data_IF_345063089723
#
_entry.id   IF_345063089723
#
_cell.length_a   1.000
_cell.length_b   1.000
_cell.length_c   1.000
_cell.angle_alpha   90.00
_cell.angle_beta   90.00
_cell.angle_gamma   90.00
#
_symmetry.space_group_name_H-M   'P 1'
#
loop_
_entity.id
_entity.type
_entity.pdbx_description
1 polymer ?
#
# COMPACT_ATOMS: atom_id res chain seq x y z
N UNK A 1 21.34 -7.19 -35.02
CA UNK A 1 20.86 -7.05 -33.84
C UNK A 1 21.68 -5.70 -33.54
N UNK A 2 20.31 -4.97 -33.27
CA UNK A 2 20.03 -3.43 -32.43
C UNK A 2 20.10 -3.73 -31.08
N UNK A 3 21.02 -3.18 -30.56
CA UNK A 3 21.47 -2.57 -28.97
C UNK A 3 20.05 -2.02 -28.43
N UNK A 4 19.14 -2.58 -27.90
CA UNK A 4 18.09 -1.52 -27.09
C UNK A 4 18.43 -0.72 -26.61
N UNK A 5 18.12 0.94 -26.79
CA UNK A 5 18.66 1.84 -26.07
C UNK A 5 17.99 1.36 -24.97
N UNK A 6 18.79 1.50 -23.59
CA UNK A 6 18.67 1.85 -22.43
C UNK A 6 17.90 3.00 -21.91
N UNK A 7 16.64 2.96 -21.65
CA UNK A 7 16.01 4.32 -20.74
C UNK A 7 16.69 4.65 -20.16
N UNK A 8 17.44 6.11 -20.68
CA UNK A 8 18.10 7.30 -19.97
C UNK A 8 17.83 7.77 -18.96
N UNK A 9 16.91 7.73 -18.15
CA UNK A 9 16.72 7.89 -16.79
C UNK A 9 17.77 8.04 -15.79
N UNK A 10 17.60 8.98 -14.88
CA UNK A 10 18.34 8.49 -13.70
C UNK A 10 19.03 7.81 -12.79
N UNK A 11 19.85 7.24 -12.44
CA UNK A 11 20.55 6.16 -11.96
C UNK A 11 19.26 5.91 -9.97
N UNK A 12 18.51 4.92 -10.50
CA UNK A 12 18.21 4.47 -8.96
C UNK A 12 18.57 4.40 -7.97
N UNK A 13 18.10 5.20 -7.10
CA UNK A 13 18.88 5.45 -5.50
C UNK A 13 18.15 4.08 -5.07
N UNK A 14 18.52 3.72 -4.11
CA UNK A 14 17.69 2.42 -2.85
C UNK A 14 17.77 3.73 -1.39
N UNK A 15 17.30 3.26 -0.59
CA UNK A 15 17.29 4.35 0.78
C UNK A 15 18.37 3.97 1.39
N UNK A 16 18.89 4.39 2.42
CA UNK A 16 20.18 4.74 3.13
C UNK A 16 20.13 3.74 4.08
N UNK A 17 21.40 2.71 4.65
CA UNK A 17 21.43 1.81 5.58
C UNK A 17 21.66 2.70 6.85
N UNK A 18 21.72 4.11 6.93
CA UNK A 18 22.26 4.55 8.20
C UNK A 18 21.04 5.19 9.36
N UNK A 19 19.82 4.72 8.88
CA UNK A 19 18.75 5.16 9.64
C UNK A 19 17.17 4.27 8.76
N UNK A 20 16.33 3.80 9.63
CA UNK A 20 15.57 2.90 9.20
C UNK A 20 14.42 4.05 8.50
N UNK A 21 13.18 3.36 7.66
CA UNK A 21 12.42 3.81 7.52
C UNK A 21 11.34 5.08 7.87
N UNK A 22 11.27 4.61 9.05
CA UNK A 22 10.24 5.57 10.30
C UNK A 22 11.24 6.96 10.03
N UNK A 23 12.54 6.45 10.89
CA UNK A 23 13.67 7.84 10.93
C UNK A 23 13.92 8.53 9.57
N UNK A 24 13.82 8.06 8.61
CA UNK A 24 13.63 8.49 7.45
C UNK A 24 12.36 9.65 7.13
N UNK A 25 11.15 9.06 7.40
CA UNK A 25 9.84 10.05 7.65
C UNK A 25 10.00 10.76 8.57
N UNK A 26 10.39 10.29 9.55
CA UNK A 26 10.54 11.58 10.81
C UNK A 26 11.33 12.73 10.30
N UNK A 27 12.48 12.37 9.53
CA UNK A 27 13.79 13.96 8.76
C UNK A 27 12.72 14.33 8.01
N UNK A 28 11.60 13.63 7.18
CA UNK A 28 10.70 14.61 6.39
C UNK A 28 10.46 15.91 7.00
N UNK A 29 9.27 15.16 8.24
CA UNK A 29 8.30 15.49 9.26
C UNK A 29 9.10 16.71 9.94
N UNK A 30 10.76 16.71 10.68
CA UNK A 30 11.41 17.44 10.81
C UNK A 30 11.62 18.88 9.55
N UNK A 31 12.35 18.34 8.25
CA UNK A 31 12.07 19.31 6.95
C UNK A 31 10.83 19.99 7.20
N UNK A 32 9.87 19.63 7.02
CA UNK A 32 8.89 20.20 7.20
C UNK A 32 8.15 21.04 8.10
N UNK A 33 8.06 20.68 9.47
CA UNK A 33 8.23 22.09 10.65
C UNK A 33 9.34 22.79 10.40
N UNK A 34 10.43 23.07 10.24
CA UNK A 34 11.92 23.77 10.07
C UNK A 34 11.36 24.72 9.01
N UNK A 35 11.11 24.23 7.96
CA UNK A 35 11.19 25.31 6.57
C UNK A 35 9.54 25.69 6.84
N UNK A 36 8.60 25.11 7.88
CA UNK A 36 7.16 26.27 7.89
C UNK A 36 6.40 25.71 6.60
N UNK A 37 5.09 26.62 6.24
CA UNK A 37 4.00 26.36 5.09
C UNK A 37 4.88 26.96 3.92
N UNK A 38 5.56 28.25 3.75
CA UNK A 38 6.48 28.47 2.88
C UNK A 38 7.49 27.17 2.37
N UNK A 39 7.96 26.39 2.99
CA UNK A 39 8.91 25.14 2.61
C UNK A 39 10.31 25.72 2.52
N UNK A 40 10.78 26.30 3.42
CA UNK A 40 12.32 27.10 3.61
C UNK A 40 13.03 26.75 3.10
N UNK A 41 14.21 26.26 2.98
CA UNK A 41 15.47 25.68 2.78
C UNK A 41 15.69 25.34 4.38
N UNK A 42 16.32 24.37 4.62
CA UNK A 42 16.62 24.04 6.03
C UNK A 42 18.38 23.60 5.74
N UNK A 43 18.80 24.07 6.70
CA UNK A 43 20.29 23.44 6.90
C UNK A 43 20.29 21.42 6.98
N UNK A 44 21.01 21.10 6.67
CA UNK A 44 21.64 19.79 6.99
C UNK A 44 21.77 19.30 8.13
N UNK A 45 22.54 20.25 9.06
CA UNK A 45 22.74 20.43 10.12
C UNK A 45 21.46 20.12 11.30
N UNK A 46 20.77 21.46 11.02
CA UNK A 46 19.98 21.59 11.44
C UNK A 46 18.44 20.49 11.39
N UNK A 47 18.39 20.11 10.30
CA UNK A 47 17.52 18.57 10.32
C UNK A 47 18.43 17.58 10.73
N UNK A 48 19.87 17.31 10.89
CA UNK A 48 20.49 16.31 11.74
C UNK A 48 19.89 16.80 13.13
N UNK A 49 20.32 17.80 13.89
CA UNK A 49 20.26 18.11 15.25
C UNK A 49 19.08 17.70 15.64
N UNK A 50 17.59 17.88 14.83
CA UNK A 50 16.29 17.37 15.27
C UNK A 50 16.22 16.23 14.95
N UNK A 51 16.83 15.40 14.49
CA UNK A 51 16.89 13.78 14.49
C UNK A 51 17.83 13.36 15.25
N UNK A 52 18.58 14.11 16.03
CA UNK A 52 19.67 13.38 16.61
C UNK A 52 20.92 12.83 15.39
N UNK A 53 20.87 13.20 14.45
CA UNK A 53 21.67 12.26 13.61
C UNK A 53 23.04 13.63 12.92
N UNK A 54 23.92 12.98 12.23
CA UNK A 54 25.25 13.84 11.96
C UNK A 54 24.89 14.11 10.61
N UNK A 55 25.48 15.16 10.05
CA UNK A 55 25.14 15.90 8.48
C UNK A 55 24.84 14.84 7.41
N UNK A 56 26.44 13.93 7.51
CA UNK A 56 26.19 12.83 6.57
C UNK A 56 25.16 11.57 6.46
N UNK A 57 24.70 11.58 7.79
CA UNK A 57 23.54 10.84 7.57
C UNK A 57 21.95 11.17 7.15
N UNK A 58 22.11 12.63 7.28
CA UNK A 58 21.38 13.68 6.33
C UNK A 58 21.41 13.50 4.84
N UNK A 59 23.11 13.79 4.63
CA UNK A 59 23.03 13.83 3.38
C UNK A 59 23.10 12.86 2.32
N UNK A 60 22.71 11.30 3.22
CA UNK A 60 22.62 9.90 2.66
C UNK A 60 20.83 9.47 2.64
N UNK A 61 20.45 9.77 3.50
CA UNK A 61 19.11 9.80 3.37
C UNK A 61 18.36 10.06 2.29
N UNK A 62 18.77 11.90 2.53
CA UNK A 62 17.88 12.74 1.04
C UNK A 62 17.97 12.10 -0.01
N UNK A 63 19.09 11.52 -0.70
CA UNK A 63 19.03 11.10 -2.34
C UNK A 63 17.86 10.17 -2.25
N UNK A 64 17.80 9.26 -1.82
CA UNK A 64 15.88 8.34 -2.37
C UNK A 64 14.61 9.02 -2.13
N UNK A 65 14.56 10.01 -0.87
CA UNK A 65 13.60 11.09 -0.47
C UNK A 65 13.50 12.00 -2.06
N UNK A 66 14.60 12.68 -2.05
CA UNK A 66 14.70 13.73 -3.32
C UNK A 66 14.47 12.80 -4.78
N UNK A 67 14.64 11.61 -5.25
CA UNK A 67 14.54 11.13 -6.81
C UNK A 67 13.27 10.88 -6.66
N UNK A 68 12.08 10.72 -5.33
CA UNK A 68 11.15 10.21 -5.66
C UNK A 68 10.01 11.31 -4.63
N UNK A 69 10.52 12.92 -4.94
CA UNK A 69 9.60 13.63 -5.32
C UNK A 69 8.99 13.99 -3.67
N UNK A 70 9.82 13.73 -2.57
CA UNK A 70 10.02 13.98 -1.39
C UNK A 70 10.40 15.11 -0.75
N UNK A 71 11.76 15.55 -1.35
CA UNK A 71 12.84 16.46 -0.81
C UNK A 71 13.11 17.11 -2.30
N UNK A 72 13.60 18.24 -1.93
CA UNK A 72 14.18 19.17 -2.96
C UNK A 72 15.66 19.72 -2.45
N UNK A 73 16.92 19.25 -3.62
CA UNK A 73 17.92 19.71 -3.16
C UNK A 73 18.02 21.25 -3.16
N UNK A 74 18.75 21.96 -2.05
CA UNK A 74 19.30 23.46 -2.09
C UNK A 74 20.78 22.75 -2.17
N UNK A 75 21.90 23.98 -2.18
CA UNK A 75 23.52 24.14 -2.03
C UNK A 75 23.92 23.74 -0.48
N UNK A 76 24.10 22.65 0.14
CA UNK A 76 24.30 22.04 1.38
C UNK A 76 22.37 22.13 2.43
N UNK A 77 21.73 22.55 1.77
CA UNK A 77 20.12 22.74 2.17
C UNK A 77 19.39 21.20 1.50
N UNK A 78 18.18 21.72 1.94
CA UNK A 78 17.28 20.54 1.81
C UNK A 78 15.83 21.44 2.22
N UNK A 79 14.52 21.30 1.35
CA UNK A 79 13.31 21.90 1.42
C UNK A 79 12.56 20.89 1.18
N UNK A 80 11.76 20.51 1.82
CA UNK A 80 10.20 19.92 1.19
C UNK A 80 9.78 20.21 -0.29
N UNK A 81 9.02 19.30 -0.82
CA UNK A 81 8.33 19.93 -2.18
C UNK A 81 7.19 19.55 -1.39
N UNK A 82 5.72 20.08 -2.87
CA UNK A 82 4.76 20.26 -2.46
C UNK A 82 4.35 18.85 -1.54
N UNK A 83 4.93 17.58 -2.30
CA UNK A 83 4.36 16.63 -1.86
C UNK A 83 4.81 15.93 -0.81
N UNK A 84 6.12 16.28 -0.33
CA UNK A 84 6.26 15.83 0.76
C UNK A 84 5.84 16.50 1.99
N UNK A 85 5.74 18.17 1.41
CA UNK A 85 5.53 18.83 2.74
C UNK A 85 3.55 17.99 2.90
N UNK A 86 3.15 18.09 2.04
CA UNK A 86 1.63 17.20 1.68
C UNK A 86 1.24 16.01 2.43
N UNK A 87 2.65 15.08 2.06
CA UNK A 87 2.37 13.41 2.43
C UNK A 87 2.83 13.86 4.01
N UNK A 88 3.79 14.56 5.09
CA UNK A 88 4.09 15.20 6.66
C UNK A 88 2.34 15.70 7.35
N UNK A 89 1.87 17.03 6.41
CA UNK A 89 0.99 17.04 6.90
C UNK A 89 -0.49 15.84 7.20
N UNK A 90 -0.67 15.30 6.08
CA UNK A 90 -1.11 14.13 6.33
C UNK A 90 -0.70 13.12 7.35
N UNK A 91 0.78 12.49 7.53
CA UNK A 91 1.09 11.67 8.70
C UNK A 91 0.28 12.27 9.69
N UNK A 92 0.50 13.58 10.12
CA UNK A 92 0.05 14.27 11.34
C UNK A 92 -1.02 14.20 12.41
N UNK A 93 -2.22 14.09 10.61
CA UNK A 93 -3.51 13.61 11.01
C UNK A 93 -4.38 12.66 10.57
N UNK A 94 -3.73 11.94 9.61
CA UNK A 94 -4.60 10.89 9.17
C UNK A 94 -3.15 9.93 8.79
N UNK A 95 -2.47 8.92 9.47
CA UNK A 95 -1.70 8.36 8.99
C UNK A 95 -1.86 7.16 7.73
N UNK A 96 -3.35 6.85 7.89
CA UNK A 96 -3.71 5.76 6.79
C UNK A 96 -3.91 6.55 5.19
N UNK A 97 -4.47 7.65 5.38
CA UNK A 97 -4.69 8.94 4.41
C UNK A 97 -2.91 8.91 3.54
N UNK A 98 -2.33 9.48 4.41
CA UNK A 98 -1.10 9.56 4.35
C UNK A 98 -0.34 8.36 3.37
N UNK A 99 -0.38 7.26 3.64
CA UNK A 99 0.30 5.90 3.33
C UNK A 99 -0.39 5.90 1.64
N UNK A 100 -2.06 6.26 1.95
CA UNK A 100 -2.30 5.86 0.71
C UNK A 100 -2.37 6.81 -0.52
N UNK A 101 -2.14 7.96 0.32
CA UNK A 101 -1.22 8.90 -1.04
C UNK A 101 -0.15 8.91 -1.54
N UNK A 102 0.86 8.31 -0.35
CA UNK A 102 2.20 8.35 -0.67
C UNK A 102 2.00 6.64 -2.29
N UNK A 103 1.34 5.67 -2.08
CA UNK A 103 0.82 4.44 -2.88
C UNK A 103 0.77 5.46 -4.42
N UNK A 104 -0.23 6.37 -4.67
CA UNK A 104 -0.67 6.90 -5.68
C UNK A 104 0.41 8.07 -5.97
N UNK A 105 1.37 8.13 -5.44
CA UNK A 105 2.10 9.42 -5.84
C UNK A 105 3.73 8.59 -6.43
N UNK A 106 3.48 7.24 -5.75
CA UNK A 106 4.11 6.51 -6.04
C UNK A 106 4.30 5.16 -6.62
N UNK A 107 2.86 4.80 -7.64
CA UNK A 107 2.50 4.37 -8.82
C UNK A 107 3.65 3.67 -9.80
N UNK A 108 4.31 4.77 -10.40
CA UNK A 108 5.04 5.28 -11.42
C UNK A 108 6.15 5.02 -10.83
N UNK A 109 6.88 4.62 -9.57
CA UNK A 109 8.25 4.77 -9.06
C UNK A 109 8.85 3.24 -9.88
N UNK A 110 10.20 3.40 -9.86
CA UNK A 110 10.71 2.33 -10.96
C UNK A 110 10.85 0.96 -9.96
N UNK A 111 10.49 1.30 -8.46
CA UNK A 111 10.84 0.39 -7.37
C UNK A 111 9.04 -0.98 -6.96
N UNK A 112 8.30 0.52 -7.46
CA UNK A 112 6.57 -0.46 -7.43
C UNK A 112 6.26 -0.84 -8.91
N UNK A 113 7.00 -0.35 -9.76
CA UNK A 113 7.12 -0.90 -11.09
C UNK A 113 7.49 -2.48 -11.17
N UNK A 114 8.77 -2.30 -10.58
CA UNK A 114 9.82 -3.82 -10.39
C UNK A 114 9.07 -4.78 -9.28
N UNK A 115 8.74 -4.23 -7.98
CA UNK A 115 7.80 -4.91 -7.45
C UNK A 115 6.56 -5.73 -7.94
N UNK A 116 5.91 -4.94 -8.22
CA UNK A 116 4.64 -5.18 -9.23
C UNK A 116 5.26 -6.92 -10.17
N UNK A 117 6.15 -6.30 -10.97
CA UNK A 117 6.67 -7.58 -11.91
C UNK A 117 7.11 -8.93 -11.21
N UNK A 118 7.62 -8.70 -10.12
CA UNK A 118 8.15 -9.64 -9.36
C UNK A 118 7.16 -10.34 -8.54
N UNK A 119 6.59 -9.64 -7.86
CA UNK A 119 5.16 -11.04 -6.99
C UNK A 119 3.94 -10.54 -7.66
N UNK A 120 3.86 -10.37 -9.06
CA UNK A 120 2.51 -10.71 -9.98
C UNK A 120 2.40 -12.22 -9.75
N UNK A 121 3.33 -13.00 -9.21
CA UNK A 121 2.40 -14.67 -9.55
C UNK A 121 2.90 -15.19 -8.19
N UNK A 122 3.50 -14.90 -7.22
CA UNK A 122 3.49 -15.55 -5.66
C UNK A 122 4.28 -14.36 -4.56
N UNK A 123 3.93 -14.66 -3.70
CA UNK A 123 4.44 -14.00 -2.61
C UNK A 123 5.96 -14.15 -2.45
N UNK A 124 6.66 -13.62 -1.57
CA UNK A 124 8.24 -13.80 -1.78
C UNK A 124 8.65 -13.09 -0.34
N UNK A 125 9.42 -13.90 0.55
CA UNK A 125 9.97 -14.00 1.46
C UNK A 125 10.68 -12.13 1.29
N UNK A 126 10.59 -11.17 2.74
CA UNK A 126 11.09 -10.05 2.74
C UNK A 126 12.55 -9.71 1.96
N UNK A 127 13.07 -10.77 2.42
CA UNK A 127 15.32 -10.92 1.76
C UNK A 127 15.11 -11.16 0.54
N UNK A 128 14.59 -11.99 0.37
CA UNK A 128 14.71 -12.61 -1.25
C UNK A 128 13.89 -11.45 -2.59
N UNK A 129 12.86 -10.62 -1.83
CA UNK A 129 12.27 -9.75 -2.36
C UNK A 129 12.98 -8.79 -1.75
N UNK A 130 13.62 -7.78 -1.27
CA UNK A 130 14.54 -7.09 -1.50
C UNK A 130 15.97 -7.19 -1.92
N UNK A 131 16.44 -8.73 -2.51
CA UNK A 131 17.61 -9.10 -2.73
C UNK A 131 17.47 -8.91 -4.78
N UNK A 132 16.60 -8.91 -5.04
CA UNK A 132 15.72 -9.03 -6.55
C UNK A 132 15.63 -7.60 -6.96
N UNK A 133 15.19 -6.67 -5.56
CA UNK A 133 14.84 -5.58 -5.88
C UNK A 133 16.23 -4.83 -6.71
N UNK A 134 16.98 -4.44 -5.39
CA UNK A 134 18.56 -4.50 -5.14
C UNK A 134 19.60 -5.54 -6.35
N UNK A 135 19.22 -6.17 -7.15
CA UNK A 135 20.00 -6.86 -8.16
C UNK A 135 21.45 -6.61 -9.08
N UNK A 136 21.03 -5.38 -9.30
CA UNK A 136 21.65 -4.19 -10.15
C UNK A 136 22.19 -2.89 -9.25
N UNK A 137 22.14 -2.83 -8.50
CA UNK A 137 22.22 -1.55 -7.72
C UNK A 137 23.41 -1.86 -6.85
N UNK A 138 24.61 -1.43 -6.75
CA UNK A 138 25.77 -1.19 -6.28
C UNK A 138 25.42 -0.74 -4.34
N UNK A 139 24.94 -1.41 -3.28
CA UNK A 139 24.82 -1.62 -2.20
C UNK A 139 24.29 -3.12 -1.45
N UNK A 140 24.30 -2.43 0.06
CA UNK A 140 24.52 -3.24 1.35
C UNK A 140 22.75 -4.14 1.06
N UNK A 141 22.69 -5.28 1.60
CA UNK A 141 21.38 -6.15 2.04
C UNK A 141 20.53 -5.16 2.58
N UNK A 142 20.81 -4.28 3.49
CA UNK A 142 20.00 -3.49 4.32
C UNK A 142 19.04 -2.48 3.49
N UNK A 143 19.87 -2.14 2.81
CA UNK A 143 19.17 -0.96 1.99
C UNK A 143 18.11 -1.51 0.87
N UNK A 144 18.06 -2.81 0.42
CA UNK A 144 17.33 -3.97 -0.17
C UNK A 144 16.17 -3.45 1.04
N UNK A 145 16.06 -3.84 2.31
CA UNK A 145 15.40 -4.24 3.51
C UNK A 145 14.66 -2.94 3.59
N UNK A 146 15.37 -1.83 3.96
CA UNK A 146 14.79 -0.87 3.80
C UNK A 146 13.65 -0.24 2.83
N UNK A 147 13.54 -0.84 1.45
CA UNK A 147 13.12 -0.24 0.39
C UNK A 147 11.64 -1.50 0.46
N UNK A 148 12.01 -2.50 1.05
CA UNK A 148 10.62 -2.99 0.83
C UNK A 148 10.03 -2.60 2.09
N UNK A 149 10.40 -2.09 3.51
CA UNK A 149 9.89 -1.43 4.19
C UNK A 149 8.86 0.01 3.92
N UNK A 150 10.32 0.71 3.17
CA UNK A 150 9.23 1.82 2.06
C UNK A 150 8.11 1.47 1.20
N UNK A 151 8.16 0.20 0.48
CA UNK A 151 6.70 -0.34 -0.14
C UNK A 151 5.66 -0.96 0.64
N UNK A 152 5.44 -1.16 1.95
CA UNK A 152 5.07 -2.20 2.76
C UNK A 152 4.35 -0.37 3.40
N UNK A 153 5.09 0.23 3.68
CA UNK A 153 4.54 2.10 4.35
C UNK A 153 3.42 2.44 3.36
N UNK A 154 4.16 2.82 2.03
CA UNK A 154 3.29 2.59 0.90
C UNK A 154 2.07 1.96 0.57
N UNK A 155 1.97 0.79 0.80
CA UNK A 155 0.47 -0.22 0.93
C UNK A 155 0.70 -0.42 -0.21
N UNK A 156 2.19 -0.37 -1.11
CA UNK A 156 2.24 -1.48 -2.20
C UNK A 156 2.18 -2.79 -2.20
N UNK A 157 3.01 -3.06 -1.12
CA UNK A 157 2.88 -4.44 -0.82
C UNK A 157 2.65 -4.54 1.01
N UNK A 158 2.20 -6.03 1.04
CA UNK A 158 1.67 -6.26 2.40
C UNK A 158 2.66 -7.57 2.52
N UNK A 159 2.47 -8.17 3.66
CA UNK A 159 3.00 -9.29 4.69
C UNK A 159 1.58 -9.72 4.30
N UNK A 160 1.53 -11.57 4.12
CA UNK A 160 0.22 -12.39 4.22
C UNK A 160 0.51 -13.02 5.70
N UNK A 161 0.13 -13.72 5.70
CA UNK A 161 0.08 -14.80 6.99
C UNK A 161 0.89 -15.66 7.50
N UNK A 162 2.09 -16.00 6.18
CA UNK A 162 3.13 -16.49 6.54
C UNK A 162 4.67 -15.27 6.85
N UNK A 163 3.86 -13.92 6.68
CA UNK A 163 5.15 -13.40 6.49
C UNK A 163 5.61 -12.58 5.24
N UNK A 164 5.84 -13.45 4.56
CA UNK A 164 5.72 -13.16 2.83
C UNK A 164 4.96 -11.87 1.88
N UNK A 165 5.61 -11.33 1.22
CA UNK A 165 5.61 -9.69 0.89
C UNK A 165 4.74 -10.57 -0.37
N UNK A 166 3.58 -9.85 -0.56
CA UNK A 166 2.19 -9.89 -1.43
C UNK A 166 2.10 -8.46 -2.24
N UNK A 167 1.72 -8.25 -3.16
CA UNK A 167 0.65 -7.30 -4.18
C UNK A 167 -0.44 -6.91 -2.57
N UNK A 168 -0.60 -5.43 -2.73
CA UNK A 168 -2.02 -5.09 -1.92
C UNK A 168 -2.90 -5.21 -2.58
N UNK A 169 -3.70 -6.16 -2.23
CA UNK A 169 -5.44 -6.56 -3.48
C UNK A 169 -5.40 -7.66 -4.10
N UNK A 170 -3.55 -8.38 -4.21
CA UNK A 170 -3.61 -9.51 -4.79
C UNK A 170 -4.49 -10.14 -3.84
N UNK A 171 -5.26 -10.35 -3.20
CA UNK A 171 -6.66 -10.70 -2.59
C UNK A 171 -7.07 -11.87 -3.82
N UNK A 172 -6.75 -13.59 -3.90
CA UNK A 172 -6.87 -14.76 -4.55
C UNK A 172 -8.81 -14.23 -4.79
N UNK A 173 -8.94 -13.84 -5.76
CA UNK A 173 -11.08 -13.90 -5.83
C UNK A 173 -11.34 -15.39 -5.06
N UNK A 174 -11.88 -14.94 -3.99
CA UNK A 174 -12.17 -16.40 -3.58
C UNK A 174 -12.83 -17.65 -4.32
N UNK A 175 -12.30 -18.59 -4.56
CA UNK A 175 -12.56 -19.91 -4.80
C UNK A 175 -13.95 -19.65 -5.36
N UNK A 176 -14.33 -20.04 -6.91
CA UNK A 176 -15.44 -19.87 -7.45
C UNK A 176 -16.54 -20.66 -6.99
N UNK A 177 -18.05 -20.65 -6.04
CA UNK A 177 -18.18 -21.71 -5.45
C UNK A 177 -18.51 -22.85 -6.59
N UNK A 178 -17.61 -23.89 -5.56
CA UNK A 178 -18.13 -25.25 -6.12
C UNK A 178 -19.13 -25.58 -6.94
N UNK A 179 -19.31 -26.24 -8.03
CA UNK A 179 -20.35 -26.06 -8.53
C UNK A 179 -21.82 -27.07 -7.58
N UNK A 180 -22.47 -26.15 -7.33
CA UNK A 180 -23.88 -26.75 -6.73
C UNK A 180 -24.20 -28.17 -6.70
N UNK A 181 -24.26 -28.86 -6.28
CA UNK A 181 -24.73 -30.44 -6.53
C UNK A 181 -26.18 -29.66 -6.01
N UNK A 182 -27.04 -30.03 -6.83
CA UNK A 182 -28.07 -29.29 -7.39
C UNK A 182 -28.89 -29.81 -5.98
N UNK A 183 -29.27 -29.17 -5.46
CA UNK A 183 -30.60 -29.46 -4.62
C UNK A 183 -31.34 -30.05 -4.48
N UNK A 184 -31.57 -30.80 -3.29
CA UNK A 184 -32.44 -31.62 -3.19
C UNK A 184 -33.70 -31.19 -2.97
N UNK A 185 -34.76 -31.03 -3.64
CA UNK A 185 -36.30 -30.37 -4.25
C UNK A 185 -36.78 -30.76 -2.89
N UNK A 186 -36.89 -30.18 -1.89
CA UNK A 186 -37.96 -30.13 -0.76
C UNK A 186 -37.97 -28.55 0.12
N UNK A 187 -39.02 -27.75 -0.07
CA UNK A 187 -39.25 -26.38 0.64
C UNK A 187 -39.69 -26.95 1.97
N UNK A 188 -38.35 -26.31 2.65
CA UNK A 188 -38.94 -26.09 3.91
C UNK A 188 -39.62 -24.62 4.25
N UNK A 189 -40.88 -24.66 4.05
CA UNK A 189 -42.29 -24.00 4.21
C UNK A 189 -42.85 -24.01 5.69
N UNK A 190 -42.08 -24.92 6.31
CA UNK A 190 -43.11 -25.92 7.44
C UNK A 190 -42.68 -25.79 8.62
N UNK A 191 -41.15 -25.29 8.99
CA UNK A 191 -40.75 -25.49 9.60
C UNK A 191 -40.69 -24.44 11.11
N UNK A 192 -41.02 -24.52 12.43
CA UNK A 192 -41.36 -23.99 13.55
C UNK A 192 -40.23 -23.00 14.01
N UNK A 193 -40.58 -21.93 14.37
CA UNK A 193 -39.24 -20.93 14.74
C UNK A 193 -38.21 -21.25 15.78
N UNK A 194 -38.92 -22.53 16.64
CA UNK A 194 -38.23 -23.32 17.74
C UNK A 194 -37.08 -24.14 16.80
N UNK A 195 -37.25 -24.52 16.02
CA UNK A 195 -36.91 -25.65 14.70
C UNK A 195 -35.43 -24.64 14.20
N UNK A 196 -36.18 -23.97 13.71
CA UNK A 196 -35.10 -22.97 12.53
C UNK A 196 -33.97 -22.02 13.65
N UNK A 197 -34.08 -22.24 15.01
CA UNK A 197 -33.57 -21.42 15.95
C UNK A 197 -32.52 -22.62 16.61
N UNK A 198 -32.67 -24.04 16.28
CA UNK A 198 -31.79 -25.02 16.40
C UNK A 198 -30.56 -25.46 15.14
N UNK A 199 -30.91 -24.56 13.98
CA UNK A 199 -29.99 -25.34 12.90
C UNK A 199 -28.69 -24.81 13.42
N UNK A 200 -27.33 -25.38 12.74
CA UNK A 200 -26.25 -25.40 12.32
C UNK A 200 -26.17 -24.27 11.33
N UNK A 201 -25.09 -23.25 12.10
CA UNK A 201 -25.07 -21.52 11.66
C UNK A 201 -25.23 -21.51 10.11
N UNK A 202 -24.83 -22.50 8.85
CA UNK A 202 -24.55 -22.79 7.87
C UNK A 202 -26.19 -22.80 7.22
N UNK A 203 -26.78 -23.86 8.06
CA UNK A 203 -28.13 -24.01 6.89
C UNK A 203 -29.39 -22.87 7.85
N UNK A 204 -28.94 -22.51 9.23
CA UNK A 204 -30.08 -20.90 9.32
C UNK A 204 -29.27 -19.63 8.25
N UNK A 205 -28.35 -19.40 7.99
CA UNK A 205 -28.13 -18.46 7.10
C UNK A 205 -28.70 -18.88 5.67
N UNK A 206 -28.75 -19.99 4.77
CA UNK A 206 -29.55 -20.10 3.88
C UNK A 206 -30.71 -20.31 3.87
N UNK A 207 -31.94 -20.87 5.08
CA UNK A 207 -33.17 -20.20 5.49
C UNK A 207 -33.22 -19.08 4.76
N UNK A 208 -32.61 -17.99 6.07
CA UNK A 208 -32.87 -16.72 6.08
C UNK A 208 -32.58 -15.55 4.51
N UNK A 209 -31.41 -16.25 3.66
CA UNK A 209 -31.46 -16.18 2.23
C UNK A 209 -32.43 -16.48 1.30
N UNK A 210 -33.35 -17.51 1.72
CA UNK A 210 -34.78 -18.10 0.98
C UNK A 210 -35.34 -16.91 1.46
N UNK A 211 -35.26 -16.56 2.32
CA UNK A 211 -36.64 -15.69 2.79
C UNK A 211 -36.40 -13.79 2.66
N UNK A 212 -35.28 -13.90 2.54
CA UNK A 212 -35.20 -12.33 2.09
C UNK A 212 -35.37 -12.12 0.43
N UNK A 213 -35.08 -13.24 -0.12
CA UNK A 213 -35.16 -13.68 -1.71
C UNK A 213 -36.58 -13.33 -1.92
N UNK A 214 -37.87 -13.92 -0.86
CA UNK A 214 -38.67 -13.51 -1.41
C UNK A 214 -39.34 -12.44 -0.92
N UNK A 215 -39.40 -12.08 0.26
CA UNK A 215 -39.99 -10.85 0.24
C UNK A 215 -39.17 -9.67 -0.45
N UNK A 216 -38.15 -9.51 -1.38
CA UNK A 216 -37.77 -8.96 -2.65
C UNK A 216 -38.85 -8.86 -3.69
N UNK A 217 -38.75 -9.98 -3.85
CA UNK A 217 -39.31 -10.47 -5.39
C UNK A 217 -41.45 -10.26 -4.99
N UNK A 218 -41.56 -10.07 -3.94
CA UNK A 218 -42.97 -9.85 -3.72
C UNK A 218 -42.61 -8.32 -3.78
N UNK A 219 -41.86 -7.38 -3.08
CA UNK A 219 -41.68 -5.75 -3.02
C UNK A 219 -41.51 -5.40 -4.90
N UNK A 220 -41.28 -6.38 -5.45
CA UNK A 220 -40.86 -5.80 -6.84
C UNK A 220 -42.54 -5.99 -7.70
N UNK A 221 -43.66 -6.51 -7.35
CA UNK A 221 -44.63 -6.32 -8.42
C UNK A 221 -45.72 -5.49 -7.68
N UNK A 222 -44.94 -4.43 -8.18
CA UNK A 222 -46.45 -3.02 -8.38
C UNK A 222 -46.45 -2.89 -9.57
N UNK A 223 -47.95 -2.76 -10.21
CA UNK A 223 -47.98 -2.67 -11.25
C UNK A 223 -47.94 -1.34 -12.36
N UNK A 224 -48.01 -0.90 -13.32
CA UNK A 224 -47.69 0.30 -14.15
C UNK A 224 -49.61 1.03 -14.06
N UNK A 225 -49.28 2.26 -14.28
CA UNK A 225 -50.57 2.82 -14.32
C UNK A 225 -50.40 3.35 -15.46
N UNK A 226 -51.70 3.27 -16.58
CA UNK A 226 -52.05 3.56 -17.36
C UNK A 226 -51.89 5.05 -18.03
N UNK A 227 -51.25 5.59 -18.82
CA UNK A 227 -51.14 6.96 -19.49
C UNK A 227 -52.88 7.29 -20.30
N UNK A 228 -53.06 8.62 -20.09
CA UNK A 228 -54.27 9.02 -20.85
C UNK A 228 -54.34 9.77 -21.62
#
# INVERSE_FOLDING_TARGET
>A
MTPRQAESGPRPILPTERINVRRQLELLDIVVSLGGPEMLPVTLSAAGAGLAVGEATVQSAQGFMRQNDLLCPSRGMLSATPEGFRLSELRRTDSARARLYLRDLWLDAWFTRSAVKLLRCSPEEPAVLAQRLSRHLTKTAERGMHLVEWLDYALVVEADDDGRMRLVGAHAEPPPPAPETAPPAAAPFLATAEEISGLPDGQFFAVMQAYQTLLTSRASSTPPTAPA
#
